data_IF_012914382898
#
_entry.id   IF_012914382898
#
_cell.length_a   1.000
_cell.length_b   1.000
_cell.length_c   1.000
_cell.angle_alpha   90.00
_cell.angle_beta   90.00
_cell.angle_gamma   90.00
#
_symmetry.space_group_name_H-M   'P 1'
#
loop_
_entity.id
_entity.type
_entity.pdbx_description
1 polymer ?
#
# COMPACT_ATOMS: atom_id res chain seq x y z
N UNK A 1 -9.66 12.55 6.50
CA UNK A 1 -9.53 12.40 7.65
C UNK A 1 -7.95 13.57 8.02
N UNK A 2 -7.96 13.65 9.21
CA UNK A 2 -6.87 14.10 10.02
C UNK A 2 -5.39 13.24 9.73
N UNK A 3 -4.16 13.55 9.00
CA UNK A 3 -3.49 12.26 8.85
C UNK A 3 -2.93 12.44 10.50
N UNK A 4 -2.67 11.05 10.56
CA UNK A 4 -1.89 10.06 11.52
C UNK A 4 -0.97 11.23 12.39
N UNK A 5 -0.07 11.15 11.81
CA UNK A 5 1.14 11.94 11.89
C UNK A 5 0.53 13.24 12.51
N UNK A 6 0.79 14.18 13.12
CA UNK A 6 0.23 15.14 13.15
C UNK A 6 1.59 16.29 12.51
N UNK A 7 1.36 17.44 12.10
CA UNK A 7 1.95 18.66 11.64
C UNK A 7 3.31 18.67 12.85
N UNK A 8 2.67 18.76 14.12
CA UNK A 8 3.84 19.37 14.82
C UNK A 8 4.37 17.88 15.38
N UNK A 9 4.53 16.78 14.96
CA UNK A 9 5.57 15.53 14.88
C UNK A 9 6.10 15.14 13.72
N UNK A 10 5.94 16.04 13.06
CA UNK A 10 6.45 15.28 11.67
C UNK A 10 7.88 15.37 11.58
N UNK A 11 8.66 16.31 11.75
CA UNK A 11 9.96 16.81 12.31
C UNK A 11 10.59 15.50 13.05
N UNK A 12 10.10 15.47 14.42
CA UNK A 12 10.10 14.13 15.13
C UNK A 12 10.41 13.07 14.70
N UNK A 13 9.06 12.59 13.90
CA UNK A 13 9.06 11.48 13.14
C UNK A 13 10.29 11.42 12.08
N UNK A 14 10.24 12.11 11.98
CA UNK A 14 11.35 12.39 10.27
C UNK A 14 12.30 11.77 10.81
N UNK A 15 12.91 12.54 12.11
CA UNK A 15 14.84 12.38 12.70
C UNK A 15 14.32 10.77 13.09
N UNK A 16 12.75 10.52 13.29
CA UNK A 16 13.43 8.71 14.35
C UNK A 16 13.41 8.15 12.90
N UNK A 17 13.03 8.07 11.81
CA UNK A 17 12.98 7.53 10.41
C UNK A 17 14.24 7.75 9.75
N UNK A 18 14.84 8.81 9.55
CA UNK A 18 16.01 8.85 9.19
C UNK A 18 17.07 8.00 10.16
N UNK A 19 17.10 8.17 11.64
CA UNK A 19 17.66 6.84 12.52
C UNK A 19 17.42 6.17 12.18
N UNK A 20 16.17 5.47 11.98
CA UNK A 20 16.27 3.80 11.63
C UNK A 20 16.45 3.45 10.38
N UNK A 21 17.38 4.35 9.40
CA UNK A 21 18.00 4.13 7.83
C UNK A 21 19.40 4.18 8.13
N UNK A 22 19.49 5.17 9.54
CA UNK A 22 20.93 5.41 9.13
C UNK A 22 21.91 4.12 10.04
N UNK A 23 21.97 3.11 9.22
CA UNK A 23 23.04 1.85 9.17
C UNK A 23 23.98 1.06 8.00
N UNK A 24 24.86 0.52 7.99
CA UNK A 24 25.64 -0.20 6.84
C UNK A 24 26.10 1.40 6.17
N UNK A 25 27.05 2.31 6.74
CA UNK A 25 27.31 3.34 6.14
C UNK A 25 26.46 4.61 5.77
N UNK A 26 25.67 4.54 6.30
CA UNK A 26 23.85 5.52 5.80
C UNK A 26 23.34 5.45 4.79
N UNK A 27 21.85 6.00 4.87
CA UNK A 27 20.98 5.71 4.02
C UNK A 27 21.02 5.15 2.39
N UNK A 28 20.34 4.47 2.26
CA UNK A 28 20.75 4.11 0.73
C UNK A 28 20.29 5.40 0.06
N UNK A 29 20.46 5.64 -1.45
CA UNK A 29 20.08 7.30 -1.98
C UNK A 29 18.47 6.50 -2.64
N UNK A 30 17.68 5.13 -2.39
CA UNK A 30 16.38 4.91 -2.21
C UNK A 30 15.59 5.33 -1.49
N UNK A 31 16.28 5.04 0.07
CA UNK A 31 15.30 5.24 1.26
C UNK A 31 15.68 6.66 1.56
N UNK A 32 16.51 7.53 1.25
CA UNK A 32 16.49 8.68 0.86
C UNK A 32 15.50 9.46 0.06
N UNK A 33 15.07 9.14 -0.59
CA UNK A 33 14.31 9.85 -1.80
C UNK A 33 12.82 9.49 -1.29
N UNK A 34 12.69 8.49 -1.00
CA UNK A 34 10.98 7.86 -0.26
C UNK A 34 10.59 8.95 1.13
N UNK A 35 12.16 9.09 1.98
CA UNK A 35 11.58 9.80 2.86
C UNK A 35 11.84 11.26 2.98
N UNK A 36 12.15 11.87 1.95
CA UNK A 36 12.06 13.22 1.40
C UNK A 36 10.45 13.38 0.72
N UNK A 37 10.50 12.02 0.20
CA UNK A 37 8.96 12.49 -0.41
C UNK A 37 7.73 12.61 0.37
N UNK A 38 8.13 11.33 1.70
CA UNK A 38 6.94 11.77 2.50
C UNK A 38 7.22 12.61 2.89
N UNK A 39 7.75 13.19 3.17
CA UNK A 39 8.47 14.53 4.04
C UNK A 39 7.81 15.76 3.59
N UNK A 40 8.15 15.70 2.42
CA UNK A 40 7.79 17.12 1.54
C UNK A 40 6.18 16.99 0.38
N UNK A 41 6.46 15.72 -0.19
CA UNK A 41 4.79 15.53 -1.04
C UNK A 41 3.49 14.76 0.18
N UNK A 42 3.77 14.16 0.67
CA UNK A 42 2.64 13.29 1.90
C UNK A 42 2.60 14.34 2.94
N UNK A 43 3.31 14.91 3.72
CA UNK A 43 3.40 15.81 5.39
C UNK A 43 3.27 17.41 4.99
N UNK A 44 3.90 17.71 3.65
CA UNK A 44 4.03 19.28 3.20
C UNK A 44 5.33 20.07 3.75
N UNK A 45 6.14 19.51 4.54
CA UNK A 45 6.81 20.02 5.13
C UNK A 45 8.23 20.24 4.14
N UNK A 46 8.12 21.36 3.07
CA UNK A 46 9.40 21.44 2.61
C UNK A 46 10.36 22.16 3.30
N UNK A 47 10.56 22.74 4.49
CA UNK A 47 11.42 23.08 5.37
C UNK A 47 12.43 22.38 5.68
N UNK A 48 11.94 20.83 5.84
CA UNK A 48 12.87 19.89 6.85
C UNK A 48 13.33 19.25 5.34
N UNK A 49 14.67 19.73 5.81
CA UNK A 49 15.82 18.93 4.60
C UNK A 49 16.58 17.42 5.05
N UNK A 50 16.73 16.43 4.65
CA UNK A 50 16.71 14.93 4.92
C UNK A 50 18.20 15.03 5.39
N UNK A 51 18.73 16.11 4.37
CA UNK A 51 20.72 15.86 4.11
C UNK A 51 21.22 16.88 5.62
N UNK A 52 20.28 18.00 6.33
CA UNK A 52 20.54 18.16 7.59
C UNK A 52 20.07 18.08 8.52
N UNK A 53 18.87 17.09 8.33
CA UNK A 53 18.17 16.32 9.80
C UNK A 53 19.47 15.55 10.72
N UNK A 54 19.17 16.05 12.00
CA UNK A 54 19.92 15.09 13.16
C UNK A 54 18.64 13.77 13.01
N UNK A 55 19.25 12.48 13.39
CA UNK A 55 18.85 11.77 13.63
C UNK A 55 18.14 11.17 15.00
N UNK A 56 16.87 11.09 15.38
CA UNK A 56 16.98 10.33 16.63
C UNK A 56 17.73 9.58 16.96
N UNK A 57 18.07 8.46 18.32
CA UNK A 57 18.03 6.80 18.81
C UNK A 57 16.74 6.72 18.84
N UNK A 58 16.70 5.29 18.97
CA UNK A 58 15.55 4.52 19.35
C UNK A 58 15.19 4.91 20.44
N UNK A 59 16.29 5.61 22.20
CA UNK A 59 15.69 5.89 23.25
C UNK A 59 14.94 7.26 22.52
N UNK A 60 15.40 8.26 22.52
CA UNK A 60 14.76 9.58 22.00
C UNK A 60 13.71 9.25 21.19
N UNK A 61 13.71 8.82 20.42
CA UNK A 61 12.15 8.23 19.88
C UNK A 61 11.13 8.04 20.46
N UNK A 62 11.55 7.04 21.07
CA UNK A 62 10.34 6.17 21.94
C UNK A 62 9.48 6.95 23.04
N UNK A 63 11.04 8.08 23.81
CA UNK A 63 10.61 9.09 24.94
C UNK A 63 9.71 10.68 23.91
N UNK A 64 10.16 10.48 22.61
CA UNK A 64 9.28 11.77 21.90
C UNK A 64 8.37 11.24 21.32
N UNK A 65 8.24 10.41 20.88
CA UNK A 65 6.37 9.97 20.34
C UNK A 65 5.86 9.14 21.44
N UNK A 66 4.70 9.58 21.86
CA UNK A 66 3.87 8.87 22.76
C UNK A 66 2.62 8.33 22.20
N UNK A 67 1.67 8.90 21.31
CA UNK A 67 0.59 8.76 21.41
C UNK A 67 0.85 7.21 20.10
N UNK A 68 -0.10 6.57 21.07
CA UNK A 68 -0.36 5.08 19.93
C UNK A 68 -0.18 4.70 18.50
N UNK A 69 -1.41 5.60 18.17
CA UNK A 69 -1.55 5.65 16.36
C UNK A 69 0.11 6.17 16.07
N UNK A 70 0.16 7.56 16.34
CA UNK A 70 1.83 7.82 15.91
C UNK A 70 3.16 6.67 16.03
N UNK A 71 3.01 6.05 16.69
CA UNK A 71 3.72 5.00 17.07
C UNK A 71 3.49 3.71 16.05
N UNK A 72 2.25 3.36 15.92
CA UNK A 72 2.08 2.11 14.46
C UNK A 72 2.18 3.22 13.53
N UNK A 73 1.94 4.01 12.73
CA UNK A 73 2.26 4.46 12.04
C UNK A 73 3.83 5.07 11.51
N UNK A 74 4.60 5.05 12.60
CA UNK A 74 5.73 5.42 12.79
C UNK A 74 6.82 4.16 12.28
N UNK A 75 5.85 2.95 12.80
CA UNK A 75 6.85 1.44 12.79
C UNK A 75 6.84 1.40 11.33
N UNK A 76 5.42 1.46 10.90
CA UNK A 76 4.68 0.85 9.24
C UNK A 76 5.85 1.68 8.25
N UNK A 77 6.22 3.18 8.73
CA UNK A 77 7.01 3.81 7.66
C UNK A 77 9.03 3.24 7.80
N UNK A 78 8.54 3.02 8.90
CA UNK A 78 10.30 2.50 9.27
C UNK A 78 10.28 0.80 8.59
N UNK A 79 9.16 0.22 8.17
CA UNK A 79 8.96 -1.47 7.10
C UNK A 79 9.32 -0.62 6.01
N UNK A 80 8.46 -0.06 5.57
CA UNK A 80 8.47 0.76 4.08
C UNK A 80 9.50 1.17 3.66
N UNK A 81 10.65 1.55 4.71
CA UNK A 81 11.61 2.35 4.18
C UNK A 81 12.80 1.19 4.53
N UNK A 82 12.70 -0.04 5.33
CA UNK A 82 13.32 -1.26 5.36
C UNK A 82 13.70 -2.12 4.01
N UNK A 83 12.05 -2.16 3.69
CA UNK A 83 11.67 -3.16 2.24
C UNK A 83 12.30 -1.85 1.06
N UNK A 84 12.87 -0.55 0.87
CA UNK A 84 13.54 0.51 0.02
C UNK A 84 14.77 -0.04 -0.22
N UNK A 85 15.57 -1.27 0.91
CA UNK A 85 16.56 -1.30 0.59
C UNK A 85 17.42 -2.65 0.16
N UNK A 86 18.04 -2.53 -1.01
CA UNK A 86 18.52 -3.82 -1.67
C UNK A 86 20.06 -4.25 -1.90
N UNK A 87 20.45 -5.36 -1.05
CA UNK A 87 19.53 -6.18 -0.22
C UNK A 87 19.14 -5.40 1.00
N UNK A 88 18.31 -5.96 1.46
CA UNK A 88 17.88 -5.89 2.73
C UNK A 88 18.95 -6.66 3.65
N UNK A 89 19.35 -5.81 5.18
CA UNK A 89 20.18 -6.62 5.61
C UNK A 89 19.42 -6.86 6.73
N UNK A 90 20.24 -7.50 7.50
CA UNK A 90 20.23 -8.20 9.38
C UNK A 90 20.42 -6.72 9.98
N UNK A 91 21.72 -5.78 9.40
CA UNK A 91 21.87 -4.73 10.24
C UNK A 91 20.67 -3.78 10.23
N UNK A 92 19.73 -3.79 8.98
CA UNK A 92 18.62 -2.65 9.39
C UNK A 92 17.70 -3.14 9.78
N UNK A 93 17.41 -4.63 9.89
CA UNK A 93 16.36 -4.96 10.55
C UNK A 93 16.63 -5.01 12.20
N UNK A 94 17.88 -5.41 12.99
CA UNK A 94 18.03 -5.71 14.22
C UNK A 94 18.25 -3.95 14.42
N UNK A 95 18.52 -2.68 13.72
CA UNK A 95 18.19 -1.84 13.69
C UNK A 95 16.63 -1.16 14.06
N UNK A 96 15.85 -1.70 13.19
CA UNK A 96 14.56 -1.30 13.55
C UNK A 96 13.65 -1.35 14.53
N UNK A 97 14.29 -3.03 14.84
CA UNK A 97 14.01 -3.58 16.06
C UNK A 97 14.24 -2.68 17.41
N UNK A 98 15.49 -2.20 17.13
CA UNK A 98 15.74 -1.23 18.69
C UNK A 98 14.53 -0.35 18.60
N UNK A 99 14.20 0.36 17.84
CA UNK A 99 13.40 1.32 17.42
C UNK A 99 11.84 0.70 18.07
N UNK A 100 11.44 -0.18 17.39
CA UNK A 100 9.69 -1.11 17.86
C UNK A 100 9.76 -0.94 19.29
N UNK A 101 10.61 -1.68 20.36
CA UNK A 101 11.16 -1.48 20.98
C UNK A 101 10.55 -0.43 22.08
N UNK A 102 11.81 0.63 21.75
CA UNK A 102 11.34 1.81 22.61
C UNK A 102 10.22 2.54 22.15
N UNK A 103 9.20 2.31 20.69
CA UNK A 103 8.04 2.54 20.31
C UNK A 103 6.75 2.43 21.34
N UNK A 104 7.43 0.85 21.89
CA UNK A 104 6.48 -0.35 22.55
C UNK A 104 5.87 -0.50 21.41
N UNK A 105 5.84 -2.51 21.95
CA UNK A 105 4.84 -3.28 20.64
C UNK A 105 3.27 -3.07 20.53
N UNK A 106 3.49 -3.42 19.12
CA UNK A 106 1.69 -3.76 19.46
C UNK A 106 1.87 -5.19 18.66
N UNK A 107 1.41 -6.53 19.88
CA UNK A 107 1.55 -7.96 19.67
C UNK A 107 1.70 -8.22 18.44
N UNK A 108 1.39 -7.69 17.41
CA UNK A 108 1.03 -8.43 15.82
C UNK A 108 0.81 -7.47 14.72
N UNK A 109 2.18 -6.93 14.65
CA UNK A 109 1.85 -6.09 12.86
C UNK A 109 2.79 -6.86 12.06
N UNK A 110 1.73 -7.50 10.42
CA UNK A 110 2.37 -8.13 10.08
C UNK A 110 3.30 -7.82 9.14
N UNK A 111 3.63 -6.39 9.08
CA UNK A 111 4.58 -5.66 8.33
C UNK A 111 6.02 -6.57 8.83
N UNK A 112 6.17 -5.56 10.14
CA UNK A 112 6.74 -6.12 11.12
C UNK A 112 7.73 -7.66 10.31
N UNK A 113 6.51 -8.73 11.09
CA UNK A 113 6.67 -10.27 10.73
C UNK A 113 7.32 -10.15 9.79
N UNK A 114 6.50 -10.11 8.37
CA UNK A 114 6.85 -10.82 7.21
C UNK A 114 8.44 -10.20 6.53
N UNK A 115 8.28 -9.00 6.92
CA UNK A 115 9.73 -8.09 7.05
C UNK A 115 11.18 -9.20 7.25
N UNK A 116 10.87 -9.80 8.80
CA UNK A 116 12.08 -10.64 9.92
C UNK A 116 11.97 -11.74 9.53
N UNK A 117 11.41 -12.55 8.90
CA UNK A 117 10.93 -13.60 8.35
C UNK A 117 11.79 -13.79 6.66
N UNK A 118 11.74 -12.72 6.35
CA UNK A 118 12.16 -12.31 5.12
C UNK A 118 13.73 -12.37 5.39
N UNK A 119 14.22 -11.77 6.18
CA UNK A 119 16.14 -11.83 6.20
C UNK A 119 16.57 -13.01 7.33
N UNK A 120 15.47 -13.24 7.95
CA UNK A 120 16.16 -14.44 8.86
C UNK A 120 15.81 -15.68 8.85
N UNK A 121 14.90 -16.13 7.68
CA UNK A 121 14.19 -17.57 7.53
C UNK A 121 14.34 -17.54 6.07
N UNK A 122 13.77 -16.44 5.39
CA UNK A 122 14.04 -16.66 4.08
C UNK A 122 12.57 -16.58 3.48
N UNK A 123 12.73 -16.09 1.76
CA UNK A 123 11.24 -15.78 1.14
C UNK A 123 10.02 -16.60 0.83
N UNK A 124 10.41 -18.32 1.41
CA UNK A 124 9.23 -19.25 1.68
C UNK A 124 8.01 -19.09 2.99
N UNK A 125 9.03 -18.09 4.08
CA UNK A 125 8.74 -18.22 5.23
C UNK A 125 8.10 -16.91 5.54
N UNK A 126 8.40 -16.23 4.98
CA UNK A 126 7.60 -14.15 4.51
C UNK A 126 6.74 -14.74 3.55
N UNK A 127 6.66 -15.05 2.69
CA UNK A 127 5.49 -15.68 1.90
C UNK A 127 4.20 -16.11 2.93
N UNK A 128 4.73 -17.61 3.88
CA UNK A 128 3.76 -18.31 4.32
C UNK A 128 2.81 -17.04 5.14
N UNK A 129 4.05 -16.44 6.04
CA UNK A 129 3.35 -15.46 6.83
C UNK A 129 2.34 -14.14 6.23
N UNK A 130 3.02 -14.02 5.18
CA UNK A 130 2.21 -12.89 4.26
C UNK A 130 1.08 -13.58 3.70
N UNK A 131 0.57 -14.79 3.57
CA UNK A 131 -0.68 -15.00 2.66
C UNK A 131 -1.24 -15.37 4.25
N UNK A 132 -0.72 -15.96 5.47
CA UNK A 132 -1.71 -16.38 6.31
C UNK A 132 -2.41 -14.64 6.73
N UNK A 133 -1.20 -13.75 6.95
CA UNK A 133 -2.20 -12.33 7.17
C UNK A 133 -3.16 -11.55 6.20
N UNK A 134 -2.59 -12.06 5.13
CA UNK A 134 -3.51 -11.31 4.06
C UNK A 134 -4.89 -12.51 3.81
N UNK A 135 -5.01 -13.60 4.62
CA UNK A 135 -6.54 -14.86 4.21
C UNK A 135 -7.00 -14.19 5.85
N UNK A 136 -6.62 -14.10 7.01
CA UNK A 136 -6.91 -13.41 8.16
C UNK A 136 -7.45 -11.90 7.85
N UNK A 137 -7.29 -10.93 6.92
CA UNK A 137 -7.65 -9.64 6.57
C UNK A 137 -8.43 -9.40 5.42
N UNK A 138 -8.89 -10.33 4.40
CA UNK A 138 -9.31 -10.52 3.04
C UNK A 138 -11.03 -10.11 3.16
N UNK A 139 -11.56 -10.80 4.62
CA UNK A 139 -12.89 -10.32 4.52
C UNK A 139 -13.34 -8.74 4.55
N UNK A 140 -12.24 -8.02 5.23
CA UNK A 140 -12.39 -6.71 5.53
C UNK A 140 -12.19 -5.89 4.01
N UNK A 141 -11.27 -6.51 3.55
CA UNK A 141 -11.35 -5.47 1.96
C UNK A 141 -11.77 -6.17 0.76
N UNK A 142 -12.59 -7.24 0.78
CA UNK A 142 -13.30 -8.04 -0.14
C UNK A 142 -14.68 -6.95 0.05
N UNK A 143 -15.31 -6.81 -1.95
CA UNK A 143 -16.28 -6.78 -2.13
C UNK A 143 -17.84 -7.18 -1.07
N UNK A 144 -17.76 -5.79 -0.95
CA UNK A 144 -19.10 -6.75 -0.05
C UNK A 144 -19.89 -8.15 -0.85
N UNK A 145 -20.24 -7.57 -1.76
CA UNK A 145 -21.44 -8.54 -1.88
C UNK A 145 -21.06 -9.83 -2.45
N UNK A 146 -19.37 -10.14 -2.51
CA UNK A 146 -18.76 -11.03 -2.45
C UNK A 146 -17.93 -12.05 -1.28
N UNK A 147 -18.66 -10.92 -0.20
CA UNK A 147 -18.06 -11.66 1.24
C UNK A 147 -18.84 -13.21 1.53
N UNK A 148 -19.50 -13.65 0.69
CA UNK A 148 -20.28 -14.50 0.85
C UNK A 148 -20.03 -15.95 -0.42
N UNK A 149 -19.35 -14.80 -1.23
CA UNK A 149 -19.17 -16.17 -2.45
C UNK A 149 -18.56 -16.97 -2.27
N UNK A 150 -19.35 -18.04 -2.83
CA UNK A 150 -18.70 -19.59 -2.67
C UNK A 150 -17.72 -20.33 -3.56
N UNK A 151 -17.27 -19.21 -4.30
CA UNK A 151 -15.77 -19.85 -5.61
C UNK A 151 -16.43 -20.97 -6.19
N UNK A 152 -17.27 -21.64 -6.78
CA UNK A 152 -18.06 -22.50 -7.03
C UNK A 152 -17.90 -22.42 -8.77
N UNK A 153 -17.89 -22.80 -9.94
CA UNK A 153 -18.01 -22.60 -11.02
C UNK A 153 -18.98 -22.17 -11.46
N UNK A 154 -20.56 -21.88 -10.91
CA UNK A 154 -21.65 -21.93 -11.10
C UNK A 154 -21.17 -19.74 -10.71
N UNK A 155 -20.82 -19.84 -9.61
CA UNK A 155 -20.71 -18.38 -8.74
C UNK A 155 -19.77 -17.56 -9.81
N UNK A 156 -18.66 -18.43 -10.05
CA UNK A 156 -17.81 -17.35 -11.06
C UNK A 156 -18.26 -17.09 -12.65
N UNK A 157 -19.07 -18.50 -13.19
CA UNK A 157 -19.42 -17.77 -14.33
C UNK A 157 -20.63 -16.99 -14.33
N UNK A 158 -21.16 -16.83 -13.28
CA UNK A 158 -22.18 -16.04 -13.15
C UNK A 158 -21.36 -14.27 -12.61
N UNK A 159 -20.55 -13.93 -12.31
CA UNK A 159 -19.99 -13.26 -11.55
C UNK A 159 -19.10 -12.63 -13.28
N UNK A 160 -18.48 -13.44 -13.94
CA UNK A 160 -18.19 -12.80 -15.35
C UNK A 160 -18.74 -12.60 -16.81
N UNK A 161 -20.35 -13.54 -16.59
CA UNK A 161 -21.40 -12.67 -17.10
C UNK A 161 -21.63 -11.29 -16.69
N UNK A 162 -22.05 -11.41 -15.50
CA UNK A 162 -21.96 -9.88 -15.00
C UNK A 162 -21.10 -8.80 -15.78
N UNK A 163 -19.46 -9.33 -15.07
CA UNK A 163 -19.03 -8.36 -15.72
C UNK A 163 -19.02 -8.06 -17.32
N UNK A 164 -19.42 -8.84 -18.13
CA UNK A 164 -19.04 -8.89 -19.39
C UNK A 164 -20.17 -8.38 -19.57
N UNK A 165 -21.58 -8.00 -18.75
CA UNK A 165 -22.77 -7.35 -19.29
C UNK A 165 -22.32 -5.29 -18.94
N UNK A 166 -21.31 -5.54 -18.39
CA UNK A 166 -20.88 -3.99 -18.55
C UNK A 166 -20.49 -3.07 -19.99
N UNK A 167 -20.65 -4.00 -20.75
CA UNK A 167 -20.39 -3.32 -22.19
C UNK A 167 -21.24 -2.68 -22.98
N UNK A 168 -22.55 -2.96 -22.37
CA UNK A 168 -24.14 -2.02 -22.93
C UNK A 168 -24.06 -0.67 -21.93
N UNK A 169 -23.23 -1.15 -21.00
CA UNK A 169 -23.40 0.54 -20.23
C UNK A 169 -22.48 1.77 -20.85
N UNK A 170 -23.38 2.69 -20.78
CA UNK A 170 -22.24 4.15 -21.73
C UNK A 170 -20.94 4.66 -21.02
N UNK A 171 -20.23 4.74 -21.95
CA UNK A 171 -18.91 5.14 -21.90
C UNK A 171 -18.80 5.95 -21.14
N UNK A 172 -17.93 6.02 -20.14
CA UNK A 172 -17.03 7.03 -19.00
C UNK A 172 -18.16 6.36 -17.48
N UNK A 173 -18.87 5.56 -17.38
CA UNK A 173 -19.08 4.51 -16.09
C UNK A 173 -18.02 3.83 -15.91
N UNK A 174 -18.46 3.75 -14.43
CA UNK A 174 -17.55 2.58 -13.66
C UNK A 174 -17.36 1.89 -14.09
N UNK A 175 -18.39 0.47 -14.60
CA UNK A 175 -18.36 -0.67 -15.20
C UNK A 175 -17.61 -0.63 -16.64
N UNK A 176 -18.30 0.43 -17.34
CA UNK A 176 -17.18 0.25 -19.03
C UNK A 176 -16.15 0.48 -18.89
N UNK A 177 -15.34 1.72 -17.69
CA UNK A 177 -13.92 1.56 -17.98
C UNK A 177 -13.53 0.38 -17.25
N UNK A 178 -13.53 -0.22 -16.50
CA UNK A 178 -13.66 -1.77 -15.81
C UNK A 178 -13.20 -2.67 -16.98
N UNK A 179 -14.24 -2.66 -18.26
CA UNK A 179 -14.17 -3.56 -19.36
C UNK A 179 -12.71 -3.09 -19.99
N UNK A 180 -12.80 -1.65 -20.08
CA UNK A 180 -11.79 -0.89 -20.78
C UNK A 180 -10.15 -1.21 -20.49
N UNK A 181 -10.25 -1.27 -19.06
CA UNK A 181 -8.93 -1.06 -18.01
C UNK A 181 -8.36 -2.89 -18.53
N UNK A 182 -9.09 -3.33 -18.32
CA UNK A 182 -9.07 -5.38 -18.60
C UNK A 182 -8.62 -5.80 -20.05
N UNK A 183 -9.34 -4.89 -21.42
CA UNK A 183 -9.03 -5.09 -22.58
C UNK A 183 -7.53 -4.55 -22.83
N UNK A 184 -6.81 -3.07 -22.27
CA UNK A 184 -6.18 -1.95 -22.59
C UNK A 184 -4.83 -2.75 -21.78
N UNK A 185 -4.98 -3.15 -20.71
CA UNK A 185 -3.96 -4.26 -19.37
C UNK A 185 -3.67 -5.62 -20.28
N UNK A 186 -4.43 -6.21 -20.98
CA UNK A 186 -4.76 -7.56 -21.24
C UNK A 186 -4.61 -8.40 -20.26
N UNK A 187 -5.69 -8.08 -19.45
CA UNK A 187 -5.80 -8.76 -17.71
C UNK A 187 -7.20 -9.54 -18.14
N UNK A 188 -7.53 -11.42 -17.89
CA UNK A 188 -8.55 -11.73 -17.61
C UNK A 188 -9.96 -10.88 -16.49
N UNK A 189 -10.89 -10.91 -16.60
CA UNK A 189 -11.47 -10.61 -15.71
C UNK A 189 -11.90 -11.14 -14.27
N UNK A 190 -11.92 -10.78 -13.51
CA UNK A 190 -12.32 -11.44 -11.79
C UNK A 190 -13.03 -12.80 -12.33
N UNK A 191 -12.58 -13.84 -11.74
CA UNK A 191 -13.42 -15.09 -11.95
C UNK A 191 -13.62 -15.87 -13.31
N UNK A 192 -12.50 -15.79 -14.00
CA UNK A 192 -12.37 -16.04 -15.95
C UNK A 192 -11.13 -17.34 -15.00
N UNK A 193 -9.59 -17.37 -14.67
CA UNK A 193 -9.59 -18.17 -14.07
C UNK A 193 -8.75 -17.86 -12.79
N UNK A 194 -7.86 -19.39 -12.19
CA UNK A 194 -7.57 -19.50 -10.69
C UNK A 194 -6.51 -18.54 -10.19
N UNK A 195 -6.09 -17.42 -11.22
CA UNK A 195 -5.04 -16.69 -11.00
C UNK A 195 -6.16 -15.12 -10.76
N UNK A 196 -6.98 -15.47 -11.19
CA UNK A 196 -7.56 -13.74 -11.35
C UNK A 196 -8.89 -14.29 -10.26
N UNK A 197 -8.56 -14.97 -9.30
CA UNK A 197 -9.72 -15.26 -8.16
C UNK A 197 -10.80 -14.12 -8.38
N UNK A 198 -12.11 -13.93 -7.67
CA UNK A 198 -13.09 -13.04 -7.24
C UNK A 198 -13.00 -12.14 -6.95
N UNK A 199 -11.88 -11.73 -5.73
CA UNK A 199 -11.40 -10.62 -4.69
C UNK A 199 -11.32 -9.90 -5.68
N UNK A 200 -9.86 -9.80 -7.24
CA UNK A 200 -8.96 -9.07 -7.62
C UNK A 200 -10.55 -7.94 -8.10
N UNK A 201 -12.00 -8.20 -8.41
CA UNK A 201 -13.05 -7.24 -8.50
C UNK A 201 -13.02 -5.88 -7.88
N UNK A 202 -12.77 -6.04 -6.45
CA UNK A 202 -12.29 -4.63 -5.48
C UNK A 202 -10.73 -4.15 -5.99
N UNK A 203 -9.95 -4.69 -6.22
CA UNK A 203 -9.04 -4.33 -6.41
C UNK A 203 -8.87 -3.67 -7.97
N UNK A 204 -9.18 -4.47 -8.92
CA UNK A 204 -9.29 -3.58 -10.21
C UNK A 204 -10.36 -2.65 -10.20
N UNK A 205 -11.41 -2.33 -9.39
CA UNK A 205 -11.83 -1.30 -9.26
C UNK A 205 -11.21 0.19 -8.81
N UNK A 206 -10.18 -0.68 -7.72
CA UNK A 206 -9.49 0.47 -6.95
C UNK A 206 -8.92 1.44 -7.98
N UNK A 207 -8.20 0.65 -8.65
CA UNK A 207 -7.36 1.34 -9.82
C UNK A 207 -7.94 2.54 -10.92
N UNK A 208 -9.03 2.07 -11.00
CA UNK A 208 -10.35 3.19 -11.98
C UNK A 208 -10.21 4.58 -10.88
N UNK A 209 -11.04 4.40 -9.64
CA UNK A 209 -11.72 5.32 -8.61
C UNK A 209 -10.28 5.86 -8.60
N UNK A 210 -9.25 5.20 -7.69
CA UNK A 210 -8.24 6.09 -7.60
C UNK A 210 -7.47 6.50 -8.70
N UNK A 211 -7.27 6.17 -10.35
CA UNK A 211 -6.58 6.57 -11.22
C UNK A 211 -5.48 6.06 -11.42
N UNK A 212 -4.79 4.90 -11.08
CA UNK A 212 -3.55 4.56 -11.06
C UNK A 212 -3.88 2.94 -12.37
N UNK A 213 -2.63 3.12 -12.82
CA UNK A 213 -2.46 1.97 -14.01
C UNK A 213 -1.78 0.69 -13.27
N UNK A 214 -1.17 -0.33 -13.76
CA UNK A 214 -0.69 -1.39 -13.54
C UNK A 214 0.87 -1.51 -13.60
N UNK A 215 1.26 -0.29 -13.57
CA UNK A 215 2.93 -0.19 -13.58
C UNK A 215 3.10 -0.54 -11.97
N UNK A 216 4.61 -1.09 -12.10
CA UNK A 216 4.76 -1.55 -10.57
C UNK A 216 5.02 -0.06 -9.52
N UNK A 217 5.24 0.85 -9.90
CA UNK A 217 5.12 2.11 -9.24
C UNK A 217 3.66 2.34 -9.08
N UNK A 218 2.80 2.47 -9.57
CA UNK A 218 1.47 2.67 -9.18
C UNK A 218 0.46 1.66 -8.86
N UNK A 219 0.89 0.55 -8.58
CA UNK A 219 0.34 -0.83 -7.58
C UNK A 219 0.94 -0.37 -6.57
N UNK A 220 1.78 -0.02 -5.92
CA UNK A 220 2.77 0.92 -5.12
C UNK A 220 1.93 1.98 -4.39
N UNK A 221 1.88 2.85 -5.46
CA UNK A 221 0.78 3.94 -5.10
C UNK A 221 -0.48 3.70 -4.81
N UNK A 222 -1.13 2.67 -5.76
CA UNK A 222 -2.73 2.44 -5.43
C UNK A 222 -2.72 1.96 -3.75
N UNK A 223 -1.74 1.16 -3.08
CA UNK A 223 -1.63 0.15 -1.76
C UNK A 223 -1.38 1.90 -1.06
N UNK A 224 -0.36 2.56 -0.67
CA UNK A 224 -0.49 3.20 -0.49
C UNK A 224 -1.86 4.73 -0.35
N UNK A 225 -2.36 4.68 -1.52
CA UNK A 225 -3.57 5.58 -1.28
C UNK A 225 -4.76 5.02 -0.61
N UNK A 226 -4.85 3.48 -0.51
CA UNK A 226 -5.53 3.19 0.55
C UNK A 226 -5.74 2.87 1.74
N UNK A 227 -4.21 2.52 1.89
CA UNK A 227 -3.63 2.65 3.44
C UNK A 227 -4.12 4.11 3.98
N UNK A 228 -4.01 5.21 3.09
CA UNK A 228 -3.81 6.47 3.69
C UNK A 228 -5.62 7.09 3.60
N UNK A 229 -6.19 6.04 2.80
CA UNK A 229 -7.76 6.30 3.13
C UNK A 229 -8.11 5.75 4.62
N UNK A 230 -7.91 4.66 4.95
CA UNK A 230 -8.42 3.93 5.99
C UNK A 230 -7.04 3.22 6.14
N UNK A 231 -6.61 3.67 8.05
CA UNK A 231 -5.76 3.33 8.61
C UNK A 231 -6.14 1.82 9.32
N UNK A 232 -5.94 0.64 8.77
CA UNK A 232 -6.28 -0.46 9.11
C UNK A 232 -5.35 -1.52 9.14
N UNK A 233 -5.21 -2.91 9.81
CA UNK A 233 -4.58 -3.52 9.20
C UNK A 233 -4.34 -4.95 7.82
N UNK A 234 -5.29 -4.77 7.50
CA UNK A 234 -6.01 -5.04 6.71
C UNK A 234 -5.42 -4.45 5.13
N UNK A 235 -5.77 -3.07 5.23
CA UNK A 235 -4.64 -1.81 4.65
C UNK A 235 -3.23 -2.54 4.34
N UNK A 236 -2.94 -2.43 5.57
CA UNK A 236 -1.66 -2.29 5.59
C UNK A 236 -0.84 -3.48 5.42
N UNK A 237 -1.29 -4.91 5.52
CA UNK A 237 -0.86 -6.17 4.89
C UNK A 237 -0.99 -6.20 3.24
N UNK A 238 -2.20 -5.42 2.55
CA UNK A 238 -2.27 -4.80 1.26
C UNK A 238 -1.04 -4.36 0.53
N UNK A 239 -1.02 -3.38 1.39
CA UNK A 239 0.37 -2.19 0.80
C UNK A 239 1.47 -3.21 1.22
N UNK A 240 1.95 -3.82 2.29
CA UNK A 240 3.34 -4.89 2.34
C UNK A 240 3.63 -5.41 1.13
N UNK A 241 1.80 -6.55 0.92
CA UNK A 241 1.70 -6.97 -0.88
C UNK A 241 2.39 -6.40 -1.72
N UNK A 242 1.72 -5.23 -1.86
CA UNK A 242 2.51 -4.44 -3.33
C UNK A 242 3.80 -4.17 -3.18
N UNK A 243 4.72 -3.90 -2.09
CA UNK A 243 5.65 -3.55 -1.62
C UNK A 243 6.82 -5.11 -1.88
N UNK A 244 6.32 -6.21 -1.22
CA UNK A 244 6.74 -7.52 -1.95
C UNK A 244 7.01 -8.24 -3.29
N UNK A 245 5.81 -7.34 -3.93
CA UNK A 245 5.85 -8.09 -5.25
C UNK A 245 6.71 -6.95 -5.90
N UNK A 246 6.42 -5.53 -6.01
CA UNK A 246 6.87 -4.26 -6.62
C UNK A 246 8.12 -3.85 -6.05
N UNK A 247 8.63 -3.79 -5.06
CA UNK A 247 9.56 -3.01 -4.10
C UNK A 247 10.70 -3.94 -3.60
N UNK A 248 10.81 -5.18 -2.89
CA UNK A 248 11.34 -5.65 -1.94
C UNK A 248 11.60 -6.96 -3.54
N UNK A 249 11.15 -7.51 -4.08
CA UNK A 249 11.10 -8.09 -5.08
C UNK A 249 10.76 -10.30 -4.35
N UNK A 250 10.01 -10.04 -3.23
CA UNK A 250 10.59 -11.62 -2.67
C UNK A 250 8.85 -12.39 -3.11
N UNK A 251 7.60 -11.55 -3.73
CA UNK A 251 6.85 -12.11 -4.05
C UNK A 251 6.68 -12.49 -5.61
N UNK A 252 7.02 -13.69 -6.05
CA UNK A 252 7.00 -13.92 -7.04
C UNK A 252 6.11 -15.15 -7.34
N UNK A 253 5.43 -15.64 -8.52
CA UNK A 253 4.50 -16.64 -8.93
C UNK A 253 5.02 -16.75 -10.38
N UNK A 254 4.94 -17.68 -11.19
CA UNK A 254 5.37 -18.20 -12.61
C UNK A 254 4.51 -17.00 -13.22
N UNK A 255 3.13 -16.51 -13.22
CA UNK A 255 2.83 -15.27 -13.79
C UNK A 255 3.13 -13.78 -13.54
N UNK A 256 3.73 -14.41 -12.47
CA UNK A 256 3.69 -12.41 -11.42
C UNK A 256 5.59 -12.29 -11.49
N UNK A 257 6.43 -11.76 -11.92
CA UNK A 257 8.07 -11.56 -11.53
C UNK A 257 7.58 -10.37 -10.67
N UNK A 258 8.28 -10.40 -9.52
CA UNK A 258 8.78 -9.52 -8.75
C UNK A 258 9.95 -8.43 -9.05
N UNK A 259 9.98 -7.39 -8.68
CA UNK A 259 10.83 -6.10 -9.27
C UNK A 259 11.36 -5.63 -8.05
N UNK A 260 12.51 -5.12 -7.92
CA UNK A 260 13.03 -4.50 -7.02
C UNK A 260 13.45 -3.08 -7.47
N UNK A 261 13.68 -2.49 -5.96
CA UNK A 261 14.27 -1.09 -6.17
C UNK A 261 13.21 -0.06 -7.22
N UNK A 262 11.70 -0.11 -7.77
CA UNK A 262 10.94 0.65 -8.06
C UNK A 262 10.77 1.92 -7.60
N UNK A 263 10.95 2.10 -5.92
CA UNK A 263 10.88 3.25 -5.59
C UNK A 263 12.12 4.52 -5.87
N UNK A 264 13.34 3.64 -6.31
CA UNK A 264 14.11 4.52 -6.71
C UNK A 264 14.20 4.63 -8.47
N UNK A 265 13.71 4.26 -8.81
CA UNK A 265 13.25 4.89 -10.32
C UNK A 265 12.71 6.55 -10.53
N UNK A 266 13.07 6.81 -11.31
CA UNK A 266 12.51 8.63 -11.28
C UNK A 266 11.09 9.05 -11.31
N UNK A 267 10.31 9.73 -10.23
CA UNK A 267 9.06 9.92 -9.96
C UNK A 267 8.19 9.44 -9.25
N UNK A 268 8.52 7.51 -8.87
CA UNK A 268 8.30 7.25 -8.11
C UNK A 268 8.20 6.96 -6.41
N UNK A 269 8.86 7.75 -5.97
CA UNK A 269 9.14 8.14 -4.15
C UNK A 269 7.84 9.67 -4.30
N UNK A 270 8.27 10.39 -5.45
CA UNK A 270 7.13 11.57 -5.62
C UNK A 270 5.74 11.09 -5.57
N UNK A 271 5.55 9.60 -6.73
CA UNK A 271 3.87 9.30 -7.09
C UNK A 271 3.38 8.77 -5.52
N UNK A 272 4.50 7.91 -4.80
CA UNK A 272 4.33 7.30 -3.39
C UNK A 272 3.24 8.16 -2.37
N UNK A 273 4.42 9.73 -2.46
CA UNK A 273 3.80 10.52 -1.47
C UNK A 273 2.86 11.12 -1.94
N UNK A 274 2.42 11.75 -3.33
CA UNK A 274 1.03 12.04 -3.34
C UNK A 274 0.23 11.32 -3.49
N UNK A 275 0.32 9.61 -3.29
CA UNK A 275 -1.27 8.71 -3.19
C UNK A 275 -1.48 8.99 -1.60
N UNK A 276 -0.57 8.99 -0.84
CA UNK A 276 -0.53 9.13 0.59
C UNK A 276 -1.18 10.32 0.85
N UNK A 277 -1.32 11.38 0.44
CA UNK A 277 -1.97 12.24 0.38
C UNK A 277 -2.88 12.71 -0.01
N UNK A 278 -3.28 11.60 -1.50
CA UNK A 278 -4.74 12.03 -1.71
C UNK A 278 -5.24 10.57 -0.80
N UNK A 279 -5.08 10.00 -0.69
CA UNK A 279 -5.71 8.76 0.20
C UNK A 279 -6.25 9.33 1.30
N UNK A 280 -5.23 10.20 2.04
CA UNK A 280 -5.78 11.16 3.38
C UNK A 280 -7.05 12.14 3.00
N UNK A 281 -7.01 12.41 1.81
CA UNK A 281 -7.91 14.02 1.52
C UNK A 281 -9.14 12.71 1.32
N UNK A 282 -9.12 12.15 1.04
CA UNK A 282 -10.76 11.09 0.41
C UNK A 282 -11.73 11.54 2.00
N UNK A 283 -13.04 11.57 1.45
CA UNK A 283 -14.10 11.80 2.09
C UNK A 283 -14.67 10.37 2.76
N UNK A 284 -14.07 9.38 1.65
CA UNK A 284 -15.19 8.47 2.10
C UNK A 284 -14.33 6.77 1.61
N UNK A 285 -14.38 5.56 1.99
CA UNK A 285 -13.96 4.60 1.80
C UNK A 285 -14.31 3.67 0.41
N UNK A 286 -13.23 3.99 -0.54
CA UNK A 286 -13.80 3.18 -2.20
C UNK A 286 -13.21 1.84 -1.80
N UNK A 287 -12.53 1.73 -1.06
CA UNK A 287 -11.49 0.25 -1.59
C UNK A 287 -12.78 -0.86 -0.88
N UNK A 288 -13.60 -0.30 -0.15
CA UNK A 288 -14.20 -1.34 0.12
C UNK A 288 -16.40 -1.02 -0.18
N UNK A 289 -16.42 -0.56 -1.34
CA UNK A 289 -17.52 -0.14 -1.70
C UNK A 289 -18.58 -1.21 -2.63
N UNK A 290 -19.64 -0.98 -2.67
CA UNK A 290 -20.18 -1.80 -3.40
C UNK A 290 -20.24 -1.73 -5.10
N UNK A 291 -18.99 -2.20 -5.33
CA UNK A 291 -18.62 -1.88 -7.10
C UNK A 291 -19.74 -2.71 -8.01
N UNK A 292 -20.38 -3.57 -7.74
CA UNK A 292 -21.13 -4.28 -8.71
C UNK A 292 -22.26 -2.77 -8.81
N UNK A 293 -22.54 -2.58 -7.59
CA UNK A 293 -24.02 -1.29 -7.13
C UNK A 293 -23.51 0.15 -8.22
N UNK A 294 -21.91 0.29 -8.33
CA UNK A 294 -21.54 1.44 -8.70
C UNK A 294 -21.42 1.26 -10.32
N UNK A 295 -21.13 0.09 -11.03
CA UNK A 295 -20.98 0.13 -12.02
C UNK A 295 -21.77 1.01 -13.49
N UNK A 296 -23.06 1.25 -13.19
CA UNK A 296 -23.85 2.26 -13.74
C UNK A 296 -23.64 3.37 -13.84
N UNK A 297 -23.07 3.91 -12.79
CA UNK A 297 -22.72 5.50 -12.37
C UNK A 297 -21.58 5.67 -13.02
N UNK A 298 -21.56 7.21 -13.42
CA UNK A 298 -20.43 7.89 -14.15
C UNK A 298 -19.30 7.80 -12.90
N UNK A 299 -17.73 7.25 -13.81
CA UNK A 299 -16.43 7.13 -12.89
C UNK A 299 -16.31 8.73 -12.51
N UNK A 300 -16.63 9.71 -12.81
CA UNK A 300 -16.30 11.27 -12.12
C UNK A 300 -16.98 11.41 -10.87
N UNK A 301 -18.67 11.08 -11.41
CA UNK A 301 -19.63 10.97 -10.16
C UNK A 301 -19.18 10.00 -9.32
N UNK A 302 -18.45 9.04 -9.19
CA UNK A 302 -18.14 7.97 -8.03
C UNK A 302 -16.90 8.28 -7.38
N UNK A 303 -15.99 9.15 -8.22
CA UNK A 303 -14.24 9.88 -7.68
C UNK A 303 -15.03 11.40 -6.85
N UNK A 304 -16.10 11.99 -7.44
CA UNK A 304 -17.02 12.85 -6.33
C UNK A 304 -17.72 12.27 -5.20
N UNK A 305 -18.31 11.17 -5.71
CA UNK A 305 -19.07 10.88 -4.29
C UNK A 305 -17.90 10.51 -2.87
N UNK A 306 -16.94 10.11 -3.17
CA UNK A 306 -15.55 9.59 -2.56
C UNK A 306 -14.84 10.84 -1.86
N UNK A 307 -15.26 11.83 -3.03
CA UNK A 307 -14.20 13.16 -2.43
C UNK A 307 -12.40 12.76 -3.16
N UNK A 308 -12.36 12.19 -4.32
CA UNK A 308 -10.70 11.48 -4.92
C UNK A 308 -10.31 13.13 -5.58
N UNK A 309 -9.43 13.39 -4.56
CA UNK A 309 -8.56 14.23 -4.92
C UNK A 309 -8.07 13.79 -6.81
N UNK A 310 -7.83 14.90 -7.09
CA UNK A 310 -7.03 14.88 -9.17
C UNK A 310 -6.09 14.54 -8.96
N UNK A 311 -5.43 13.79 -9.53
CA UNK A 311 -3.70 13.66 -9.71
C UNK A 311 -2.60 15.07 -10.57
N UNK A 312 -2.20 14.82 -9.65
CA UNK A 312 -1.65 16.51 -10.30
C UNK A 312 -0.39 16.34 -11.68
#
# INVERSE_FOLDING_TARGET
>A
MARVIEDAMVETVSQALLGAINCDGGPTEEQTAVLRAIISGYWGRTDIDVATLTPLSAKQAGAAITRPDQRRRTREFMVLLELCRHPLTATQVDRVEDYCTELGEAEADAGLEVTRDLVRDGIEVAMTDYLRFFEESESEVSEPTLKEFDGSDESRADLVKQLRAYEDLPAGTLGYEFLEFHRTNNLPLPGEDDNHPAVFLAHDMNHLIGGYGTSGQEEIALGAMLLGINDSDAHWINFIGNLAVHEAGFLSSEELVSKTSTLGREGAAELLAEAFRRGSECTGDFSTADHLALASTPLSEVQAGFGVPSRV
#
